data_IF_613547643417
#
_entry.id   IF_613547643417
#
_cell.length_a   1.000
_cell.length_b   1.000
_cell.length_c   1.000
_cell.angle_alpha   90.00
_cell.angle_beta   90.00
_cell.angle_gamma   90.00
#
_symmetry.space_group_name_H-M   'P 1'
#
loop_
_entity.id
_entity.type
_entity.pdbx_description
1 polymer ?
#
# COMPACT_ATOMS: atom_id res chain seq x y z
N UNK A 1 9.81 -0.31 4.25
CA UNK A 1 9.81 0.80 2.79
C UNK A 1 10.21 2.52 4.14
N UNK A 2 10.91 3.21 3.44
CA UNK A 2 11.18 4.72 3.85
C UNK A 2 10.59 5.59 2.67
N UNK A 3 10.60 7.21 2.85
CA UNK A 3 9.89 7.96 1.88
C UNK A 3 8.69 8.27 1.79
N UNK A 4 8.06 9.05 1.32
CA UNK A 4 6.80 9.92 1.16
C UNK A 4 5.94 8.90 0.55
N UNK A 5 6.53 7.28 -0.63
CA UNK A 5 5.56 6.56 -0.99
C UNK A 5 5.07 5.44 0.62
N UNK A 6 5.95 5.39 1.53
CA UNK A 6 5.67 5.13 2.49
C UNK A 6 4.71 5.48 3.29
N UNK A 7 4.24 6.54 3.52
CA UNK A 7 3.25 7.59 4.05
C UNK A 7 2.02 7.99 3.21
N UNK A 8 2.16 7.33 1.73
CA UNK A 8 1.15 7.21 0.73
C UNK A 8 0.47 6.43 1.18
N UNK A 9 -1.09 6.11 0.63
CA UNK A 9 -2.13 5.57 1.39
C UNK A 9 -2.07 4.00 0.41
N UNK A 10 -2.04 4.63 -1.34
CA UNK A 10 -2.35 3.71 -2.24
C UNK A 10 -1.20 2.82 -2.26
N UNK A 11 -0.05 3.31 -1.99
CA UNK A 11 1.21 2.37 -1.77
C UNK A 11 1.29 1.99 -0.78
N UNK A 12 0.61 2.16 0.67
CA UNK A 12 0.72 0.94 1.76
C UNK A 12 -0.22 0.31 1.67
N UNK A 13 -1.17 0.19 0.55
CA UNK A 13 -2.02 -1.40 0.57
C UNK A 13 -1.43 -1.60 -0.03
N UNK A 14 -0.41 -1.88 -1.37
CA UNK A 14 -0.10 -2.38 -2.61
C UNK A 14 1.39 -2.83 -1.48
N UNK A 15 2.12 -2.21 -0.79
CA UNK A 15 3.00 -2.63 -0.18
C UNK A 15 2.91 -3.59 0.58
N UNK A 16 1.87 -3.57 1.98
CA UNK A 16 1.22 -4.67 2.87
C UNK A 16 1.01 -6.04 1.92
N UNK A 17 0.11 -5.77 0.90
CA UNK A 17 0.11 -6.78 0.65
C UNK A 17 1.30 -7.55 -0.83
N UNK A 18 1.93 -7.21 -0.84
CA UNK A 18 3.69 -7.33 -1.21
C UNK A 18 4.33 -8.25 0.39
N UNK A 19 3.74 -8.02 1.62
CA UNK A 19 4.11 -8.67 2.68
C UNK A 19 5.13 -7.61 3.22
N UNK A 20 5.45 -6.45 2.96
CA UNK A 20 6.03 -4.97 3.90
C UNK A 20 5.05 -4.52 5.23
N UNK A 21 6.24 -5.62 6.27
CA UNK A 21 5.95 -5.83 7.73
C UNK A 21 6.24 -4.13 8.43
N UNK A 22 7.18 -3.18 7.80
CA UNK A 22 7.81 -2.16 8.31
C UNK A 22 7.92 -1.01 7.61
N UNK A 23 6.88 -0.24 8.11
CA UNK A 23 6.80 1.08 7.34
C UNK A 23 7.92 2.34 8.60
N UNK A 24 8.76 3.32 7.35
CA UNK A 24 9.29 4.43 7.87
C UNK A 24 8.73 5.78 7.48
N UNK A 25 8.08 6.54 8.13
CA UNK A 25 7.44 8.00 7.73
C UNK A 25 7.32 8.90 8.89
N UNK A 26 7.10 9.76 8.13
CA UNK A 26 6.90 11.41 9.15
C UNK A 26 5.83 10.71 10.27
N UNK A 27 6.03 11.06 11.27
CA UNK A 27 5.47 10.92 12.94
C UNK A 27 3.77 11.37 12.05
N UNK A 28 3.33 12.52 11.98
CA UNK A 28 2.26 12.95 11.58
C UNK A 28 1.10 12.12 10.46
N UNK A 29 1.93 11.05 9.45
CA UNK A 29 1.58 10.00 8.59
C UNK A 29 0.93 8.97 8.85
N UNK A 30 0.96 8.85 10.22
CA UNK A 30 1.69 6.89 11.50
C UNK A 30 -0.37 6.65 11.69
N UNK A 31 -0.81 7.74 11.85
CA UNK A 31 -2.09 7.70 12.32
C UNK A 31 -3.40 7.38 11.38
N UNK A 32 -2.62 7.72 10.37
CA UNK A 32 -3.55 8.05 9.02
C UNK A 32 -3.17 5.91 8.13
N UNK A 33 -1.74 5.99 8.44
CA UNK A 33 -1.76 4.82 7.68
C UNK A 33 -1.66 3.33 8.59
N UNK A 34 -1.74 3.68 9.86
CA UNK A 34 -1.90 2.59 10.99
C UNK A 34 -3.90 2.33 10.77
N UNK A 35 -4.38 3.31 10.44
CA UNK A 35 -5.92 3.39 10.16
C UNK A 35 -6.21 2.49 8.70
N UNK A 36 -5.63 2.75 7.99
CA UNK A 36 -5.60 2.10 7.01
C UNK A 36 -5.18 0.57 7.15
N UNK A 37 -3.81 0.42 7.62
CA UNK A 37 -3.46 -1.09 7.54
C UNK A 37 -4.80 -2.21 8.51
N UNK A 38 -5.13 -1.13 9.72
CA UNK A 38 -5.71 -2.03 10.98
C UNK A 38 -7.61 -2.30 10.11
N UNK A 39 -7.60 -1.43 8.49
CA UNK A 39 -9.34 -1.69 8.51
C UNK A 39 -9.08 -2.29 7.27
N UNK A 40 -7.77 -3.03 6.54
CA UNK A 40 -7.59 -3.61 5.28
C UNK A 40 -7.17 -5.35 5.90
N UNK A 41 -8.22 -5.80 5.14
CA UNK A 41 -7.75 -7.52 4.89
C UNK A 41 -6.43 -7.94 4.61
N UNK A 42 -5.95 -8.38 5.11
CA UNK A 42 -4.51 -9.18 4.28
C UNK A 42 -4.70 -9.73 2.78
N UNK A 43 -5.11 -10.49 3.16
CA UNK A 43 -6.11 -11.43 1.46
C UNK A 43 -6.25 -10.77 0.77
N UNK A 44 -6.95 -9.69 1.04
CA UNK A 44 -7.76 -8.09 0.01
C UNK A 44 -6.45 -7.52 -0.72
N UNK A 45 -5.68 -7.62 0.05
CA UNK A 45 -4.49 -6.52 -0.35
C UNK A 45 -3.24 -7.18 -0.85
N UNK A 46 -3.05 -8.85 -0.83
CA UNK A 46 -2.39 -9.45 -0.84
C UNK A 46 -2.91 -9.65 -2.51
N UNK A 47 -4.06 -9.87 -3.10
CA UNK A 47 -4.60 -10.25 -4.06
C UNK A 47 -4.80 -8.51 -5.08
N UNK A 48 -4.52 -7.77 -4.36
CA UNK A 48 -4.61 -6.45 -5.26
C UNK A 48 -3.06 -6.51 -5.74
N UNK A 49 -2.40 -6.77 -4.77
CA UNK A 49 -0.47 -6.89 -5.05
C UNK A 49 -0.30 -7.75 -6.05
N UNK A 50 -0.89 -8.58 -5.78
CA UNK A 50 -0.98 -9.91 -6.62
C UNK A 50 -1.37 -9.43 -8.78
N UNK A 51 -2.08 -8.74 -8.56
CA UNK A 51 -3.07 -7.81 -9.79
C UNK A 51 -2.26 -6.81 -10.37
N UNK A 52 -1.46 -5.87 -9.71
CA UNK A 52 -0.45 -5.11 -9.82
C UNK A 52 0.74 -5.45 -10.79
N UNK A 53 0.93 -6.51 -9.64
CA UNK A 53 2.48 -7.34 -10.46
C UNK A 53 2.03 -8.24 -12.21
N UNK A 54 0.80 -8.64 -11.93
CA UNK A 54 0.34 -9.24 -13.00
C UNK A 54 0.42 -8.46 -14.34
N UNK A 55 0.17 -6.59 -14.37
CA UNK A 55 -0.13 -6.34 -15.33
C UNK A 55 1.18 -6.52 -15.99
N UNK A 56 1.29 -6.35 -17.63
CA UNK A 56 2.23 -6.41 -17.87
C UNK A 56 1.54 -4.91 -18.26
N UNK A 57 3.61 -4.00 -18.68
CA UNK A 57 3.48 -2.34 -19.21
C UNK A 57 3.32 -1.62 -18.04
N UNK A 58 3.99 -0.84 -17.67
CA UNK A 58 3.74 0.32 -17.11
C UNK A 58 2.71 1.53 -17.59
N UNK A 59 1.98 1.71 -16.52
CA UNK A 59 1.28 3.00 -16.36
C UNK A 59 0.03 3.36 -16.27
N UNK A 60 -0.80 2.21 -15.48
CA UNK A 60 -2.43 2.46 -15.63
C UNK A 60 -2.59 1.81 -13.42
N UNK A 61 -2.11 2.53 -12.68
CA UNK A 61 -2.42 2.70 -11.37
C UNK A 61 -3.38 4.17 -11.29
N UNK A 62 -5.00 3.81 -11.93
CA UNK A 62 -5.88 5.07 -12.48
C UNK A 62 -6.66 4.64 -10.98
N UNK A 63 -6.48 5.94 -10.16
CA UNK A 63 -7.74 6.02 -9.48
C UNK A 63 -9.17 5.85 -9.39
N UNK A 64 -9.15 4.94 -8.56
CA UNK A 64 -10.56 4.17 -8.03
C UNK A 64 -10.75 5.12 -6.89
N UNK A 65 -11.70 6.13 -7.69
CA UNK A 65 -12.58 6.53 -6.92
C UNK A 65 -12.64 7.73 -5.95
#
# INVERSE_FOLDING_TARGET
>A
MCGELAGDERATLLLLGMGLDEFSMSAISIPRIKKIIRNTNFEDAKVLAEQALAQPDNGRVNDAG
#
